data_IF_615427686985
#
_entry.id   IF_615427686985
#
_cell.length_a   1.000
_cell.length_b   1.000
_cell.length_c   1.000
_cell.angle_alpha   90.00
_cell.angle_beta   90.00
_cell.angle_gamma   90.00
#
_symmetry.space_group_name_H-M   'P 1'
#
loop_
_entity.id
_entity.type
_entity.pdbx_description
1 polymer ?
#
# COMPACT_ATOMS: atom_id res chain seq x y z
N UNK A 1 55.51 12.65 40.83
CA UNK A 1 56.11 12.38 39.81
C UNK A 1 55.92 11.12 39.21
N UNK A 2 55.20 10.22 39.15
CA UNK A 2 55.20 8.48 39.51
C UNK A 2 54.89 8.35 37.95
N UNK A 3 55.98 7.47 37.54
CA UNK A 3 55.82 6.35 36.03
C UNK A 3 55.50 4.74 36.53
N UNK A 4 55.03 4.51 35.44
CA UNK A 4 55.07 2.84 35.60
C UNK A 4 54.73 1.74 36.42
N UNK A 5 54.06 0.61 36.63
CA UNK A 5 54.07 -0.72 35.94
C UNK A 5 53.02 -1.64 36.41
N UNK A 6 52.01 -2.25 35.40
CA UNK A 6 52.07 -3.61 35.49
C UNK A 6 52.79 -4.31 36.02
N UNK A 7 52.01 -5.63 36.15
CA UNK A 7 51.26 -6.32 35.77
C UNK A 7 49.84 -7.51 36.24
N UNK A 8 49.07 -8.06 35.14
CA UNK A 8 48.71 -9.44 35.67
C UNK A 8 48.01 -10.47 36.20
N UNK A 9 47.19 -10.65 36.01
CA UNK A 9 46.19 -11.99 36.03
C UNK A 9 45.23 -12.32 37.22
N UNK A 10 44.26 -12.86 36.94
CA UNK A 10 43.43 -13.68 38.07
C UNK A 10 41.70 -13.59 36.95
N UNK A 11 41.46 -14.31 35.78
CA UNK A 11 39.85 -14.10 35.83
C UNK A 11 39.28 -15.41 37.08
N UNK A 12 38.04 -14.89 37.24
CA UNK A 12 37.22 -15.80 37.83
C UNK A 12 35.90 -15.84 37.37
N UNK A 13 35.41 -17.46 36.91
CA UNK A 13 34.16 -17.60 36.12
C UNK A 13 33.60 -17.65 37.49
N UNK A 14 32.05 -16.95 37.35
CA UNK A 14 30.92 -17.08 37.35
C UNK A 14 29.61 -17.26 36.31
N UNK A 15 28.97 -18.35 36.19
CA UNK A 15 28.28 -18.70 35.99
C UNK A 15 27.11 -18.14 36.68
N UNK A 16 26.10 -16.92 36.10
CA UNK A 16 24.80 -16.88 36.84
C UNK A 16 23.73 -16.91 35.47
N UNK A 17 23.03 -18.04 35.71
CA UNK A 17 21.42 -18.33 35.28
C UNK A 17 20.62 -16.69 35.90
N UNK A 18 20.27 -16.48 34.82
CA UNK A 18 19.27 -15.75 35.37
C UNK A 18 17.39 -16.10 34.43
N UNK A 19 16.83 -16.83 34.52
CA UNK A 19 15.68 -16.86 33.80
C UNK A 19 15.09 -15.65 33.23
N UNK A 20 14.01 -15.99 31.77
CA UNK A 20 13.01 -14.95 31.77
C UNK A 20 12.01 -14.72 32.54
N UNK A 21 11.51 -13.38 32.80
CA UNK A 21 10.03 -13.06 33.07
C UNK A 21 8.81 -13.42 32.72
N UNK A 22 8.17 -14.49 32.99
CA UNK A 22 6.80 -14.47 32.67
C UNK A 22 5.63 -13.78 32.70
N UNK A 23 5.04 -13.77 31.39
CA UNK A 23 3.85 -12.90 30.87
C UNK A 23 2.87 -12.85 31.67
N UNK A 24 2.52 -12.15 32.86
CA UNK A 24 1.20 -12.15 33.39
C UNK A 24 0.08 -12.31 32.50
N UNK A 25 -0.73 -13.27 33.18
CA UNK A 25 -2.01 -13.45 32.92
C UNK A 25 -2.99 -12.51 33.82
N UNK A 26 -3.56 -11.85 33.65
CA UNK A 26 -5.03 -10.96 34.10
C UNK A 26 -5.99 -10.67 33.32
N UNK A 27 -7.01 -11.34 33.94
CA UNK A 27 -8.27 -11.31 33.10
C UNK A 27 -8.68 -9.50 33.77
N UNK A 28 -9.20 -8.76 33.04
CA UNK A 28 -9.99 -7.35 33.75
C UNK A 28 -11.24 -7.52 33.00
N UNK A 29 -12.22 -7.76 34.26
CA UNK A 29 -13.82 -7.32 33.92
C UNK A 29 -13.87 -5.94 33.91
N UNK A 30 -14.69 -5.76 33.17
CA UNK A 30 -15.11 -3.89 32.90
C UNK A 30 -16.17 -3.70 33.90
N UNK A 31 -15.71 -2.36 34.65
CA UNK A 31 -16.52 -1.44 35.50
C UNK A 31 -17.67 -0.45 35.19
N UNK A 32 -18.61 -0.95 33.69
CA UNK A 32 -19.55 0.01 33.47
C UNK A 32 -20.87 -0.91 33.51
N UNK A 33 -21.63 -1.20 34.73
CA UNK A 33 -22.97 -2.06 34.27
C UNK A 33 -23.67 -0.85 33.58
N UNK A 34 -24.11 -0.97 32.23
CA UNK A 34 -25.20 -0.17 31.32
C UNK A 34 -25.62 -1.92 30.36
N UNK A 35 -27.08 -2.17 30.38
CA UNK A 35 -27.55 -2.88 29.94
C UNK A 35 -27.80 -2.17 28.20
N UNK A 36 -27.15 -3.02 27.47
CA UNK A 36 -27.69 -2.87 25.92
C UNK A 36 -29.02 -3.74 25.58
N UNK A 37 -30.03 -3.05 25.42
CA UNK A 37 -31.26 -3.87 24.66
C UNK A 37 -30.86 -4.62 23.42
N UNK A 38 -31.48 -6.22 23.85
CA UNK A 38 -30.90 -6.86 22.41
C UNK A 38 -31.95 -6.82 21.03
N UNK A 39 -31.46 -7.61 20.15
CA UNK A 39 -32.69 -7.45 18.58
C UNK A 39 -31.43 -7.04 17.77
N UNK A 40 -30.95 -8.27 17.06
CA UNK A 40 -30.34 -7.97 15.75
C UNK A 40 -30.99 -8.66 14.93
N UNK A 41 -32.12 -8.24 14.21
CA UNK A 41 -32.76 -8.32 13.06
C UNK A 41 -31.81 -8.93 11.79
N UNK A 42 -31.31 -9.89 11.71
CA UNK A 42 -31.71 -11.03 10.03
C UNK A 42 -30.48 -10.68 9.42
N UNK A 43 -29.64 -11.88 9.24
CA UNK A 43 -28.81 -12.03 8.16
C UNK A 43 -29.63 -12.21 6.36
N UNK A 44 -29.23 -11.19 5.83
CA UNK A 44 -29.33 -11.02 4.63
C UNK A 44 -28.38 -10.30 3.74
N UNK A 45 -27.81 -11.06 2.44
CA UNK A 45 -27.02 -10.25 1.64
C UNK A 45 -25.62 -10.29 1.70
N UNK A 46 -24.61 -12.11 1.75
CA UNK A 46 -23.85 -11.40 0.85
C UNK A 46 -23.30 -10.44 -0.43
N UNK A 47 -22.60 -9.56 -0.85
CA UNK A 47 -22.18 -9.08 -1.98
C UNK A 47 -22.16 -10.17 -3.03
N UNK A 48 -22.65 -10.27 -3.92
CA UNK A 48 -22.55 -10.97 -5.32
C UNK A 48 -21.55 -11.25 -5.91
N UNK A 49 -20.64 -11.31 -5.54
CA UNK A 49 -18.81 -11.38 -6.05
C UNK A 49 -19.31 -12.47 -7.32
N UNK A 50 -19.44 -11.93 -8.71
CA UNK A 50 -19.24 -12.61 -9.84
C UNK A 50 -18.04 -13.14 -10.49
N UNK A 51 -17.91 -14.31 -9.84
CA UNK A 51 -16.43 -15.05 -10.14
C UNK A 51 -17.21 -14.95 -11.70
N UNK A 52 -17.02 -14.38 -13.14
CA UNK A 52 -16.64 -14.66 -14.09
C UNK A 52 -15.70 -15.57 -14.49
N UNK A 53 -15.72 -17.05 -14.26
CA UNK A 53 -14.86 -18.13 -15.07
C UNK A 53 -15.96 -18.58 -16.30
N UNK A 54 -14.85 -18.39 -17.63
CA UNK A 54 -15.69 -18.59 -18.92
C UNK A 54 -16.26 -17.09 -19.53
N UNK A 55 -15.36 -16.67 -20.65
CA UNK A 55 -15.75 -15.40 -21.62
C UNK A 55 -16.54 -16.82 -22.93
N UNK A 56 -17.47 -16.78 -22.68
CA UNK A 56 -18.32 -17.55 -24.13
C UNK A 56 -19.68 -16.86 -23.80
N UNK A 57 -20.54 -15.96 -24.56
CA UNK A 57 -21.35 -15.21 -25.25
C UNK A 57 -22.50 -15.91 -25.79
N UNK A 58 -23.58 -16.62 -25.24
CA UNK A 58 -24.52 -16.73 -26.20
C UNK A 58 -26.10 -16.45 -25.46
N UNK A 59 -26.64 -14.97 -26.03
CA UNK A 59 -27.95 -14.91 -25.69
C UNK A 59 -29.05 -15.81 -26.24
N UNK A 60 -30.24 -16.27 -25.68
CA UNK A 60 -31.21 -16.86 -26.48
C UNK A 60 -32.32 -17.03 -25.38
N UNK A 61 -33.56 -16.62 -25.31
CA UNK A 61 -34.74 -16.70 -24.51
C UNK A 61 -35.66 -18.30 -23.81
N UNK A 62 -35.90 -18.44 -23.38
CA UNK A 62 -37.24 -19.66 -23.22
C UNK A 62 -37.89 -19.97 -22.03
N UNK A 63 -39.03 -19.79 -22.09
CA UNK A 63 -40.29 -20.47 -20.83
C UNK A 63 -40.33 -21.18 -20.85
N UNK A 64 -40.65 -21.84 -19.38
CA UNK A 64 -41.14 -23.23 -18.91
C UNK A 64 -41.53 -23.08 -17.46
N UNK A 65 -42.70 -24.34 -17.14
CA UNK A 65 -42.83 -24.48 -15.87
C UNK A 65 -43.15 -25.61 -15.37
N UNK A 66 -42.82 -26.11 -14.31
CA UNK A 66 -43.02 -26.98 -13.67
C UNK A 66 -42.88 -27.54 -12.30
N UNK A 67 -43.44 -28.00 -10.85
CA UNK A 67 -43.38 -28.25 -9.64
C UNK A 67 -42.86 -29.87 -9.81
N UNK A 68 -41.94 -30.54 -8.50
CA UNK A 68 -42.42 -31.93 -8.75
C UNK A 68 -41.32 -32.34 -7.48
N UNK A 69 -41.28 -33.37 -6.68
CA UNK A 69 -40.60 -33.25 -5.30
C UNK A 69 -39.07 -34.21 -4.57
N UNK A 70 -38.42 -33.41 -3.85
CA UNK A 70 -37.86 -33.80 -3.38
C UNK A 70 -37.02 -35.37 -3.57
N UNK A 71 -35.83 -35.57 -3.36
CA UNK A 71 -34.65 -36.63 -2.48
C UNK A 71 -33.95 -36.07 -1.62
N UNK A 72 -33.79 -36.31 -0.53
CA UNK A 72 -33.03 -36.22 0.84
C UNK A 72 -31.28 -36.84 0.11
N UNK A 73 -30.27 -37.23 1.27
CA UNK A 73 -29.07 -37.42 1.27
C UNK A 73 -28.14 -37.45 -0.13
N UNK A 74 -27.87 -35.85 -0.30
CA UNK A 74 -26.06 -35.86 -0.42
C UNK A 74 -25.59 -34.37 0.59
N UNK A 75 -25.00 -34.76 1.79
CA UNK A 75 -24.02 -34.10 2.50
C UNK A 75 -22.58 -33.87 1.50
N UNK A 76 -22.74 -33.14 0.60
CA UNK A 76 -21.11 -32.84 -0.83
C UNK A 76 -20.51 -32.42 0.64
N UNK A 77 -19.31 -32.78 0.93
CA UNK A 77 -18.49 -33.01 0.83
C UNK A 77 -17.33 -32.47 0.36
N UNK A 78 -16.63 -31.55 1.22
CA UNK A 78 -15.41 -31.05 0.16
C UNK A 78 -15.21 -30.31 -0.94
N UNK A 79 -15.53 -28.63 -0.77
CA UNK A 79 -14.75 -27.88 -2.16
C UNK A 79 -13.42 -27.22 -1.94
N UNK A 80 -12.53 -28.04 -1.05
CA UNK A 80 -11.67 -27.72 -1.12
C UNK A 80 -10.72 -26.88 -2.38
N UNK A 81 -10.81 -25.91 -3.28
CA UNK A 81 -10.16 -25.75 -4.61
C UNK A 81 -8.86 -24.86 -3.83
N UNK A 82 -7.97 -25.55 -3.55
CA UNK A 82 -6.26 -25.41 -3.88
C UNK A 82 -6.38 -24.74 -5.56
N UNK A 83 -6.20 -23.54 -5.93
CA UNK A 83 -5.85 -23.23 -7.18
C UNK A 83 -6.14 -23.99 -8.29
N UNK A 84 -7.55 -24.58 -8.22
CA UNK A 84 -7.73 -24.61 -9.66
C UNK A 84 -7.19 -23.70 -10.73
N UNK A 85 -6.14 -24.77 -11.73
CA UNK A 85 -6.57 -24.14 -13.00
C UNK A 85 -6.31 -22.42 -13.05
N UNK A 86 -6.30 -21.33 -12.54
CA UNK A 86 -5.75 -19.65 -13.11
C UNK A 86 -5.34 -20.52 -14.68
N UNK A 87 -5.77 -19.62 -15.36
CA UNK A 87 -5.32 -19.42 -17.00
C UNK A 87 -4.52 -17.79 -16.68
N UNK A 88 -3.69 -17.67 -17.43
CA UNK A 88 -3.02 -16.33 -17.30
C UNK A 88 -4.04 -15.50 -18.43
N UNK A 89 -4.39 -14.70 -17.44
CA UNK A 89 -5.46 -13.58 -18.09
C UNK A 89 -4.52 -12.99 -19.07
N UNK A 90 -5.25 -12.43 -20.45
CA UNK A 90 -4.21 -11.01 -21.26
C UNK A 90 -4.54 -9.75 -20.22
N UNK A 91 -3.18 -9.58 -20.38
CA UNK A 91 -3.51 -8.26 -18.67
C UNK A 91 -3.67 -7.19 -20.04
N UNK A 92 -3.73 -7.18 -21.80
CA UNK A 92 -4.08 -5.66 -22.42
C UNK A 92 -5.29 -6.06 -22.81
N UNK A 93 -6.16 -7.42 -22.88
CA UNK A 93 -7.64 -7.51 -23.41
C UNK A 93 -8.31 -7.07 -22.16
N UNK A 94 -7.85 -7.36 -20.84
CA UNK A 94 -8.57 -7.23 -19.80
C UNK A 94 -8.25 -5.42 -19.40
N UNK A 95 -7.05 -4.89 -20.05
CA UNK A 95 -7.02 -3.20 -19.62
C UNK A 95 -7.91 -2.65 -20.88
N UNK A 96 -8.17 -3.67 -22.17
CA UNK A 96 -9.44 -2.54 -23.17
C UNK A 96 -10.33 -2.61 -22.38
N UNK A 97 -10.86 -4.03 -21.92
CA UNK A 97 -12.25 -4.14 -21.08
C UNK A 97 -12.86 -3.38 -20.17
N UNK A 98 -11.33 -3.06 -19.03
CA UNK A 98 -11.53 -2.22 -18.26
C UNK A 98 -11.64 -0.46 -19.01
N UNK A 99 -11.59 -0.15 -20.21
CA UNK A 99 -11.26 1.15 -20.82
C UNK A 99 -12.98 1.13 -21.53
N UNK A 100 -13.47 0.11 -21.82
CA UNK A 100 -14.40 0.30 -22.92
C UNK A 100 -15.81 0.06 -21.67
N UNK A 101 -15.47 -0.75 -20.81
CA UNK A 101 -16.81 -0.55 -20.01
C UNK A 101 -17.28 0.96 -19.22
N UNK A 102 -18.74 1.65 -19.33
CA UNK A 102 -18.84 2.75 -18.71
C UNK A 102 -18.86 2.81 -17.20
N UNK A 103 -18.82 2.07 -16.36
CA UNK A 103 -18.76 1.93 -14.82
C UNK A 103 -17.18 2.22 -14.12
N UNK A 104 -17.30 2.80 -13.46
CA UNK A 104 -16.23 2.58 -12.06
C UNK A 104 -15.99 1.04 -11.99
N UNK A 105 -14.47 0.77 -11.33
CA UNK A 105 -14.10 -0.84 -10.87
C UNK A 105 -13.20 -0.21 -9.55
N UNK A 106 -13.39 -1.24 -9.22
CA UNK A 106 -12.59 -1.75 -7.82
C UNK A 106 -11.73 -3.40 -8.51
N UNK A 107 -10.94 -3.00 -8.39
CA UNK A 107 -9.92 -4.09 -8.59
C UNK A 107 -9.15 -4.65 -7.68
N UNK A 108 -9.44 -5.95 -7.25
CA UNK A 108 -8.51 -6.66 -5.88
C UNK A 108 -7.81 -7.69 -6.21
N UNK A 109 -7.25 -8.24 -5.24
CA UNK A 109 -6.49 -9.54 -5.75
C UNK A 109 -5.27 -10.19 -4.55
N UNK A 110 -4.91 -10.91 -4.56
CA UNK A 110 -3.77 -11.31 -3.67
C UNK A 110 -2.63 -10.35 -4.13
N UNK A 111 -1.54 -10.79 -3.21
CA UNK A 111 -0.28 -10.47 -3.42
C UNK A 111 0.31 -11.28 -4.63
N UNK A 112 0.99 -10.17 -5.41
CA UNK A 112 1.56 -11.03 -7.07
C UNK A 112 0.24 -11.74 -8.05
N UNK A 113 -0.79 -10.85 -7.84
CA UNK A 113 -1.78 -11.26 -9.21
C UNK A 113 -1.49 -10.59 -10.21
N UNK A 114 -0.75 -9.52 -10.21
CA UNK A 114 -0.21 -8.43 -11.34
C UNK A 114 -1.08 -6.87 -11.65
N UNK A 115 -1.41 -6.63 -10.14
CA UNK A 115 -2.79 -5.56 -10.24
C UNK A 115 -1.98 -4.35 -10.84
N UNK A 116 -0.73 -4.26 -10.30
CA UNK A 116 0.33 -2.36 -10.94
C UNK A 116 0.15 -2.81 -12.07
N UNK A 117 0.65 -4.53 -12.53
CA UNK A 117 0.66 -4.42 -14.57
C UNK A 117 -0.58 -4.21 -14.96
N UNK A 118 -1.69 -4.92 -14.35
CA UNK A 118 -2.83 -4.23 -14.86
C UNK A 118 -3.18 -2.95 -15.68
N UNK A 119 -2.78 -1.83 -14.26
CA UNK A 119 -3.01 -0.73 -13.88
C UNK A 119 -1.69 -0.03 -14.96
N UNK A 120 -0.82 -0.07 -15.28
CA UNK A 120 0.05 0.17 -16.10
C UNK A 120 -0.49 -0.04 -18.00
N UNK A 121 -1.02 -1.67 -17.97
CA UNK A 121 -1.50 -1.49 -18.90
C UNK A 121 -2.72 -0.66 -19.58
N UNK A 122 -3.90 -0.59 -18.62
CA UNK A 122 -5.06 0.27 -19.03
C UNK A 122 -4.48 1.96 -19.40
N UNK A 123 -3.47 2.60 -18.21
CA UNK A 123 -2.59 3.62 -18.57
C UNK A 123 -2.27 3.71 -19.94
N UNK A 124 -1.17 2.78 -20.68
CA UNK A 124 -0.90 2.43 -21.92
C UNK A 124 -1.99 2.97 -22.61
N UNK A 125 -2.88 1.83 -22.92
CA UNK A 125 -3.98 1.74 -23.79
C UNK A 125 -4.46 2.88 -23.96
N UNK A 126 -4.97 3.64 -22.81
CA UNK A 126 -5.41 4.98 -22.82
C UNK A 126 -4.72 6.14 -23.30
N UNK A 127 -3.49 6.03 -22.87
CA UNK A 127 -2.44 6.71 -24.04
C UNK A 127 -2.57 6.71 -25.25
N UNK A 128 -2.46 5.38 -25.71
CA UNK A 128 -2.62 5.01 -27.71
C UNK A 128 -4.05 5.47 -27.71
N UNK A 129 -5.08 5.36 -27.32
CA UNK A 129 -6.50 5.90 -28.09
C UNK A 129 -6.02 7.89 -27.93
N UNK A 130 -4.95 8.17 -27.50
CA UNK A 130 -5.24 9.71 -27.60
C UNK A 130 -3.77 10.03 -28.41
N UNK A 131 -3.81 9.16 -28.97
CA UNK A 131 -2.46 9.46 -30.24
C UNK A 131 -0.98 9.83 -29.45
N UNK A 132 -0.68 9.06 -27.96
CA UNK A 132 0.42 9.26 -27.09
C UNK A 132 -0.12 10.35 -25.92
N UNK A 133 -0.54 11.02 -25.99
CA UNK A 133 -1.65 12.09 -25.57
C UNK A 133 -1.82 11.71 -23.90
N UNK A 134 -1.89 12.38 -22.76
CA UNK A 134 -2.19 12.16 -21.67
C UNK A 134 -3.35 13.17 -21.00
N UNK A 135 -4.39 13.61 -21.77
CA UNK A 135 -5.45 14.33 -21.53
C UNK A 135 -6.33 14.05 -20.69
N UNK A 136 -6.76 14.24 -19.28
CA UNK A 136 -7.51 13.98 -18.25
C UNK A 136 -7.23 12.62 -17.85
N UNK A 137 -6.32 12.18 -18.25
CA UNK A 137 -5.50 10.62 -17.33
C UNK A 137 -4.85 11.20 -15.86
N UNK A 138 -5.23 10.69 -15.09
CA UNK A 138 -4.51 11.11 -13.95
C UNK A 138 -4.51 9.24 -12.87
N UNK A 139 -2.97 9.45 -12.46
CA UNK A 139 -2.77 7.82 -11.54
C UNK A 139 -2.18 8.83 -10.35
N UNK A 140 -2.91 8.42 -9.23
CA UNK A 140 -2.24 8.60 -7.78
C UNK A 140 -2.47 7.42 -6.86
N UNK A 141 -2.01 7.81 -6.20
CA UNK A 141 -1.45 6.81 -4.76
C UNK A 141 -1.36 7.19 -3.23
N UNK A 142 -1.24 6.27 -2.46
CA UNK A 142 -1.17 7.05 -0.99
C UNK A 142 0.36 7.11 -0.53
N UNK A 143 1.28 6.92 -0.91
CA UNK A 143 2.96 6.79 -0.84
C UNK A 143 3.31 7.48 -1.89
N UNK A 144 4.67 8.40 -1.61
CA UNK A 144 5.27 8.61 -2.42
C UNK A 144 5.80 6.98 -3.55
N UNK A 145 6.29 6.47 -3.03
CA UNK A 145 7.00 5.27 -3.69
C UNK A 145 5.88 4.25 -4.61
N UNK A 146 4.18 4.14 -4.23
CA UNK A 146 3.57 3.97 -4.69
C UNK A 146 2.89 4.59 -6.39
N UNK A 147 2.81 5.95 -5.92
CA UNK A 147 3.27 7.11 -7.19
C UNK A 147 4.32 7.04 -7.86
N UNK A 148 5.13 6.67 -7.71
CA UNK A 148 6.19 6.56 -8.52
C UNK A 148 6.18 5.36 -8.71
N UNK A 149 6.22 4.09 -8.50
CA UNK A 149 5.86 3.01 -9.77
C UNK A 149 4.26 3.10 -10.15
N UNK A 150 3.35 3.75 -10.11
CA UNK A 150 2.48 3.72 -11.10
C UNK A 150 2.55 4.92 -11.90
N UNK A 151 3.83 5.45 -12.21
CA UNK A 151 4.22 6.86 -13.02
C UNK A 151 2.95 7.88 -12.44
N UNK A 152 2.62 7.99 -10.97
CA UNK A 152 1.65 8.79 -11.05
C UNK A 152 2.15 9.88 -9.81
N UNK A 153 1.24 10.63 -9.06
CA UNK A 153 1.16 11.55 -7.89
C UNK A 153 0.50 11.09 -6.79
N UNK A 154 1.06 11.06 -5.44
CA UNK A 154 0.56 11.26 -4.16
C UNK A 154 -0.82 12.03 -4.68
N UNK A 155 -2.28 10.95 -3.39
CA UNK A 155 -3.49 11.72 -3.59
C UNK A 155 -3.46 12.83 -3.01
N UNK A 156 -2.02 13.19 -1.89
CA UNK A 156 -2.23 14.83 -1.19
C UNK A 156 -1.56 15.62 -2.21
N UNK A 157 -0.82 15.36 -2.78
CA UNK A 157 -0.04 16.38 -4.27
C UNK A 157 -1.70 16.58 -5.15
N UNK A 158 -2.18 15.48 -5.80
CA UNK A 158 -3.12 15.41 -6.60
C UNK A 158 -4.46 16.52 -6.27
N UNK A 159 -5.10 16.25 -4.66
CA UNK A 159 -6.00 17.12 -4.07
C UNK A 159 -4.98 18.75 -3.41
N UNK A 160 -3.97 18.38 -3.53
CA UNK A 160 -3.25 19.67 -3.00
C UNK A 160 -3.58 20.40 -1.46
N UNK A 161 -3.97 18.95 -0.39
CA UNK A 161 -4.34 18.95 0.31
C UNK A 161 -3.14 18.62 1.39
N UNK A 162 -2.94 19.41 2.95
CA UNK A 162 -1.95 19.27 3.76
C UNK A 162 -2.42 17.88 4.09
N UNK A 163 -1.34 17.48 5.03
CA UNK A 163 -1.82 16.44 6.16
C UNK A 163 -2.56 17.34 7.30
N UNK A 164 -3.68 16.14 7.69
CA UNK A 164 -4.27 16.74 8.51
C UNK A 164 -5.50 17.58 8.32
N UNK A 165 -5.66 18.11 7.05
CA UNK A 165 -7.16 18.94 6.20
C UNK A 165 -8.40 18.23 6.93
N UNK A 166 -8.85 17.46 7.67
CA UNK A 166 -10.11 16.61 8.09
C UNK A 166 -10.51 17.23 9.45
N UNK A 167 -11.27 17.97 9.02
CA UNK A 167 -12.27 18.28 10.36
C UNK A 167 -13.19 17.09 10.70
N UNK A 168 -12.61 16.44 12.19
CA UNK A 168 -13.39 15.02 12.40
C UNK A 168 -14.72 15.76 13.22
N UNK A 169 -15.08 16.94 13.55
CA UNK A 169 -16.25 17.26 13.87
C UNK A 169 -17.29 16.73 13.00
N UNK A 170 -17.37 17.48 11.81
CA UNK A 170 -18.10 17.01 10.75
C UNK A 170 -18.50 15.76 10.13
N UNK A 171 -19.23 15.50 9.56
CA UNK A 171 -19.60 14.38 8.61
C UNK A 171 -18.50 14.11 7.34
N UNK A 172 -18.00 12.87 7.18
CA UNK A 172 -17.14 13.18 5.69
C UNK A 172 -17.39 13.53 4.83
N UNK A 173 -18.73 13.57 4.22
CA UNK A 173 -19.61 14.38 3.11
C UNK A 173 -19.45 16.08 3.41
N UNK A 174 -19.97 16.30 4.14
CA UNK A 174 -19.86 18.06 4.75
C UNK A 174 -18.40 18.20 5.15
N UNK A 175 -17.38 17.40 5.38
CA UNK A 175 -16.14 17.82 5.51
C UNK A 175 -15.92 18.01 3.69
N UNK A 176 -15.92 17.18 3.16
CA UNK A 176 -15.14 17.09 1.87
C UNK A 176 -16.22 18.51 1.22
N UNK A 177 -16.83 18.59 1.64
CA UNK A 177 -17.61 20.25 0.50
C UNK A 177 -16.81 21.24 1.35
N UNK A 178 -16.62 21.18 2.49
CA UNK A 178 -15.98 21.87 3.04
C UNK A 178 -14.44 22.84 2.28
N UNK A 179 -13.96 21.55 2.19
CA UNK A 179 -12.56 21.24 1.72
C UNK A 179 -12.93 21.59 0.29
N UNK A 180 -13.40 20.69 -0.93
CA UNK A 180 -13.47 21.47 -1.95
C UNK A 180 -13.55 22.59 -2.08
N UNK A 181 -14.93 23.40 -1.55
CA UNK A 181 -15.16 25.09 -1.52
C UNK A 181 -13.99 25.65 -1.54
N UNK A 182 -13.24 25.51 -0.12
CA UNK A 182 -11.87 26.00 0.19
C UNK A 182 -10.56 25.79 -1.36
N UNK A 183 -10.73 24.77 -2.25
CA UNK A 183 -9.71 24.44 -3.11
C UNK A 183 -9.90 25.54 -4.73
N UNK A 184 -8.72 25.79 -5.01
CA UNK A 184 -8.66 27.07 -5.96
C UNK A 184 -8.84 26.43 -6.98
N UNK A 185 -9.44 27.54 -7.92
CA UNK A 185 -9.90 27.42 -9.23
C UNK A 185 -9.16 25.95 -10.23
N UNK A 186 -7.96 26.31 -9.96
CA UNK A 186 -7.53 25.29 -10.66
C UNK A 186 -6.78 23.98 -10.36
N UNK A 187 -7.37 23.67 -9.17
CA UNK A 187 -7.61 22.24 -8.28
C UNK A 187 -8.71 21.65 -9.10
N UNK A 188 -10.20 22.38 -8.96
CA UNK A 188 -11.24 22.02 -9.22
C UNK A 188 -10.93 22.21 -11.19
N UNK A 189 -10.57 22.74 -12.04
CA UNK A 189 -10.16 22.47 -13.27
C UNK A 189 -9.86 20.94 -13.41
N UNK A 190 -9.03 20.84 -12.66
CA UNK A 190 -7.68 19.51 -12.85
C UNK A 190 -8.85 18.26 -12.87
N UNK A 191 -9.53 18.42 -11.38
CA UNK A 191 -10.66 17.28 -11.22
C UNK A 191 -11.82 17.81 -11.84
N UNK A 192 -12.22 18.28 -12.83
CA UNK A 192 -13.37 18.55 -13.97
C UNK A 192 -12.40 17.54 -15.30
N UNK A 193 -11.62 17.97 -15.53
CA UNK A 193 -10.63 17.62 -16.49
C UNK A 193 -10.70 16.18 -17.00
N UNK A 194 -10.14 15.15 -15.42
CA UNK A 194 -9.46 14.22 -14.85
C UNK A 194 -10.85 13.17 -16.02
N UNK A 195 -11.04 12.46 -17.17
CA UNK A 195 -11.49 11.67 -17.56
C UNK A 195 -11.31 10.23 -16.99
N UNK A 196 -10.16 9.67 -16.63
CA UNK A 196 -9.84 8.52 -16.24
C UNK A 196 -9.63 8.54 -14.67
N UNK A 197 -9.53 8.52 -13.74
CA UNK A 197 -8.35 8.62 -12.66
C UNK A 197 -8.37 6.92 -11.94
N UNK A 198 -7.47 6.62 -12.07
CA UNK A 198 -6.54 5.15 -11.22
C UNK A 198 -5.82 5.39 -10.09
N UNK A 199 -6.31 4.38 -9.16
CA UNK A 199 -6.12 4.98 -8.00
C UNK A 199 -5.16 3.54 -7.39
N UNK A 200 -3.75 3.71 -7.18
CA UNK A 200 -3.23 2.35 -6.33
C UNK A 200 -3.26 2.49 -5.31
N UNK A 201 -2.90 0.98 -4.30
CA UNK A 201 -2.55 1.10 -2.94
C UNK A 201 -3.83 1.42 -2.17
N UNK A 202 -5.53 1.17 -2.90
CA UNK A 202 -6.52 2.04 -2.58
C UNK A 202 -6.64 1.52 -0.77
N UNK A 203 -6.19 0.32 -0.41
CA UNK A 203 -6.06 -0.11 1.23
C UNK A 203 -5.42 0.93 2.14
N UNK A 204 -4.96 1.54 1.80
CA UNK A 204 -3.97 2.54 2.38
C UNK A 204 -4.47 4.10 2.45
N UNK A 205 -5.63 4.15 2.02
CA UNK A 205 -6.59 5.29 1.55
C UNK A 205 -7.68 5.14 2.49
N UNK A 206 -7.62 6.55 3.32
CA UNK A 206 -8.45 6.66 4.51
C UNK A 206 -9.79 6.68 4.02
N UNK A 207 -10.97 6.04 4.77
CA UNK A 207 -12.33 6.83 4.14
C UNK A 207 -12.88 8.26 4.19
N UNK A 208 -12.32 9.28 4.75
CA UNK A 208 -12.12 10.31 4.71
C UNK A 208 -11.80 10.77 3.21
N UNK A 209 -10.46 10.81 3.05
CA UNK A 209 -9.78 10.55 2.10
C UNK A 209 -10.25 10.53 0.52
N UNK A 210 -11.02 9.38 0.63
CA UNK A 210 -11.67 8.38 -0.32
C UNK A 210 -12.52 9.51 -0.55
N UNK A 211 -13.74 10.06 0.02
CA UNK A 211 -14.56 10.40 0.22
C UNK A 211 -14.64 12.13 -0.37
N UNK A 212 -13.19 12.58 0.14
CA UNK A 212 -12.53 14.00 -0.43
C UNK A 212 -12.62 13.73 -1.65
N UNK A 213 -11.59 12.64 -2.56
CA UNK A 213 -11.50 12.21 -3.85
C UNK A 213 -13.10 12.45 -4.49
N UNK A 214 -13.44 11.56 -4.03
CA UNK A 214 -14.51 10.86 -4.66
C UNK A 214 -16.03 12.19 -5.12
N UNK A 215 -15.65 13.17 -3.91
CA UNK A 215 -16.74 14.14 -4.05
C UNK A 215 -16.23 15.42 -4.73
N UNK A 216 -14.97 15.60 -4.46
CA UNK A 216 -14.11 16.20 -5.39
C UNK A 216 -14.17 16.56 -6.91
N UNK A 217 -14.18 15.12 -7.29
CA UNK A 217 -14.56 14.97 -9.01
C UNK A 217 -15.75 15.20 -9.29
N UNK A 218 -16.73 14.40 -8.61
CA UNK A 218 -18.07 14.12 -8.98
C UNK A 218 -18.86 15.82 -9.06
N UNK A 219 -18.38 16.37 -8.18
CA UNK A 219 -18.61 18.04 -7.61
C UNK A 219 -17.64 18.71 -9.08
N UNK A 220 -16.77 18.52 -9.28
CA UNK A 220 -15.90 19.38 -10.41
C UNK A 220 -16.02 19.46 -11.69
N UNK A 221 -16.57 18.08 -12.23
CA UNK A 221 -17.45 17.35 -13.40
C UNK A 221 -18.82 18.27 -13.19
N UNK A 222 -19.44 18.17 -12.31
CA UNK A 222 -21.11 18.88 -12.18
C UNK A 222 -20.84 20.51 -12.81
N UNK A 223 -20.16 20.95 -11.91
CA UNK A 223 -19.66 22.51 -11.94
C UNK A 223 -19.18 23.15 -13.43
N UNK A 224 -17.56 22.25 -14.07
CA UNK A 224 -17.35 23.22 -14.88
C UNK A 224 -17.02 21.95 -15.99
N UNK A 225 -17.21 20.74 -16.28
CA UNK A 225 -17.09 19.91 -16.95
C UNK A 225 -18.24 18.61 -17.41
N UNK A 226 -19.57 19.51 -17.35
CA UNK A 226 -20.79 18.19 -17.04
C UNK A 226 -21.40 17.19 -18.26
N UNK A 227 -20.42 17.65 -19.17
CA UNK A 227 -20.89 17.18 -20.94
C UNK A 227 -19.90 16.05 -20.83
N UNK A 228 -18.61 16.11 -19.84
CA UNK A 228 -18.33 14.60 -19.44
C UNK A 228 -18.19 13.70 -18.78
N UNK A 229 -18.24 12.35 -18.91
CA UNK A 229 -18.11 10.86 -17.86
C UNK A 229 -16.75 11.06 -17.81
N UNK A 230 -16.60 10.16 -16.44
CA UNK A 230 -15.55 10.35 -15.64
C UNK A 230 -15.36 8.76 -15.32
N UNK A 231 -14.28 8.28 -15.31
CA UNK A 231 -13.72 6.87 -14.68
C UNK A 231 -13.29 6.94 -13.33
N UNK A 232 -13.58 6.23 -12.58
CA UNK A 232 -12.39 5.89 -11.22
C UNK A 232 -12.27 4.09 -11.12
N UNK A 233 -10.93 3.60 -11.32
CA UNK A 233 -10.26 2.28 -11.46
C UNK A 233 -9.28 2.33 -10.42
N UNK A 234 -10.23 1.92 -8.81
CA UNK A 234 -9.37 1.26 -7.89
C UNK A 234 -8.46 0.19 -7.50
N UNK A 235 -7.11 -0.04 -7.66
CA UNK A 235 -6.48 -0.98 -7.19
C UNK A 235 -5.83 -1.23 -6.11
N UNK A 236 -6.00 -2.56 -5.48
CA UNK A 236 -5.34 -2.77 -4.00
C UNK A 236 -5.83 -4.19 -3.29
N UNK A 237 -5.51 -4.04 -2.18
CA UNK A 237 -5.81 -5.09 -1.05
C UNK A 237 -6.25 -4.86 0.29
N UNK A 238 -7.51 -5.03 0.55
CA UNK A 238 -7.64 -4.61 1.85
C UNK A 238 -6.84 -5.74 3.17
N UNK A 239 -6.41 -6.93 2.66
CA UNK A 239 -5.80 -7.67 3.48
C UNK A 239 -4.44 -7.39 3.53
N UNK A 240 -3.76 -6.32 3.38
CA UNK A 240 -2.98 -5.45 3.25
C UNK A 240 -2.30 -4.39 4.57
N UNK A 241 -1.51 -3.55 4.11
CA UNK A 241 -1.64 -2.18 5.05
C UNK A 241 -2.68 -1.56 5.14
N UNK A 242 -3.20 -1.13 6.12
CA UNK A 242 -4.21 -0.23 6.11
C UNK A 242 -3.86 1.17 6.14
N UNK A 243 -4.92 1.96 6.01
CA UNK A 243 -4.16 3.53 6.54
C UNK A 243 -3.67 3.76 7.66
N UNK A 244 -2.79 4.79 7.66
CA UNK A 244 -1.56 5.08 8.62
C UNK A 244 -2.43 5.82 9.49
N UNK A 245 -2.77 5.26 10.64
CA UNK A 245 -3.14 6.08 11.79
C UNK A 245 -1.83 6.45 12.27
N UNK A 246 -1.33 7.78 12.96
CA UNK A 246 -0.42 7.73 13.49
C UNK A 246 -0.68 8.84 14.66
N UNK A 247 -0.84 8.37 15.90
CA UNK A 247 -1.23 8.86 17.40
C UNK A 247 -1.13 9.98 17.68
N UNK A 248 0.61 10.54 17.51
CA UNK A 248 1.21 11.67 18.15
C UNK A 248 1.68 12.16 16.85
N UNK A 249 1.79 11.83 15.68
CA UNK A 249 3.14 12.91 14.70
C UNK A 249 2.34 12.61 13.19
N UNK A 250 0.92 12.59 12.79
CA UNK A 250 0.56 12.66 11.56
C UNK A 250 -1.17 12.70 11.75
N UNK A 251 -1.70 13.77 12.51
CA UNK A 251 -3.20 13.66 12.09
C UNK A 251 -3.69 13.29 10.70
N UNK A 252 -3.45 12.58 9.67
CA UNK A 252 -3.75 11.70 8.96
C UNK A 252 -5.41 11.32 9.37
N UNK A 253 -6.46 11.51 9.37
CA UNK A 253 -7.84 10.80 9.77
C UNK A 253 -7.40 10.18 11.33
N UNK A 254 -7.57 10.32 12.23
CA UNK A 254 -7.73 9.88 13.48
C UNK A 254 -8.05 8.56 13.63
N UNK A 255 -8.95 8.28 13.08
CA UNK A 255 -10.06 7.23 12.83
C UNK A 255 -9.51 5.89 11.95
N UNK A 256 -8.78 6.48 11.16
CA UNK A 256 -8.10 5.46 10.19
C UNK A 256 -8.80 4.91 9.53
N UNK A 257 -10.23 4.39 8.98
CA UNK A 257 -11.41 4.28 8.81
C UNK A 257 -11.04 3.39 7.10
N UNK A 258 -11.12 2.11 6.59
CA UNK A 258 -10.57 1.78 5.34
C UNK A 258 -11.46 3.02 4.21
N UNK A 259 -11.07 3.15 2.95
CA UNK A 259 -12.06 3.47 1.96
C UNK A 259 -13.08 2.42 1.53
N UNK A 260 -13.25 1.52 1.82
CA UNK A 260 -14.57 0.73 1.79
C UNK A 260 -15.81 1.26 2.69
N UNK A 261 -15.60 1.60 3.50
CA UNK A 261 -16.33 2.45 4.63
C UNK A 261 -17.17 3.72 4.57
N UNK A 262 -16.77 3.95 3.43
CA UNK A 262 -16.58 5.82 2.78
C UNK A 262 -18.46 5.56 2.24
N UNK A 263 -19.23 6.40 2.52
CA UNK A 263 -20.48 6.65 1.82
C UNK A 263 -20.07 6.87 0.35
N UNK A 264 -19.09 6.92 -0.27
CA UNK A 264 -18.81 7.09 -1.44
C UNK A 264 -18.63 5.85 -1.93
N UNK A 265 -18.34 4.64 -1.59
CA UNK A 265 -17.85 3.30 -1.71
C UNK A 265 -18.79 2.54 -2.80
N UNK A 266 -20.07 2.06 -2.09
CA UNK A 266 -21.07 2.32 -2.82
C UNK A 266 -21.38 2.90 -3.92
N UNK A 267 -21.53 3.94 -3.92
CA UNK A 267 -21.80 4.93 -5.13
C UNK A 267 -21.53 5.01 -6.13
N UNK A 268 -19.95 4.64 -6.11
CA UNK A 268 -18.95 4.77 -6.99
C UNK A 268 -18.89 3.26 -7.94
N UNK A 269 -18.74 2.33 -6.82
CA UNK A 269 -18.15 0.62 -7.40
C UNK A 269 -20.14 0.03 -6.96
N UNK A 270 -20.33 0.01 -6.72
CA UNK A 270 -21.90 -0.69 -6.15
C UNK A 270 -21.26 -2.11 -5.12
N UNK A 271 -21.73 -2.88 -5.49
CA UNK A 271 -21.51 -4.14 -4.54
C UNK A 271 -20.58 -4.91 -5.48
N UNK A 272 -19.85 -4.46 -6.44
CA UNK A 272 -19.02 -5.24 -7.65
C UNK A 272 -17.05 -5.16 -7.48
N UNK A 273 -16.74 -6.15 -7.45
CA UNK A 273 -15.24 -6.06 -7.75
C UNK A 273 -14.68 -7.25 -8.02
N UNK A 274 -13.60 -6.28 -8.94
CA UNK A 274 -13.16 -7.24 -10.18
C UNK A 274 -11.62 -7.73 -9.25
N UNK A 275 -11.91 -9.72 -9.00
CA UNK A 275 -10.61 -10.08 -8.48
C UNK A 275 -10.03 -11.15 -9.40
N UNK A 276 -8.45 -10.41 -9.26
CA UNK A 276 -7.75 -11.06 -10.10
C UNK A 276 -7.06 -12.23 -9.18
N UNK A 277 -7.04 -13.06 -9.88
CA UNK A 277 -6.81 -14.77 -9.39
C UNK A 277 -5.70 -15.59 -9.31
N UNK A 278 -4.81 -15.43 -10.75
CA UNK A 278 -3.73 -15.86 -11.44
C UNK A 278 -2.09 -14.99 -10.47
N UNK A 279 -1.08 -15.39 -10.13
CA UNK A 279 -0.36 -15.27 -9.25
C UNK A 279 0.78 -15.38 -10.65
N UNK A 280 1.43 -14.12 -10.72
CA UNK A 280 2.28 -13.66 -11.94
C UNK A 280 3.75 -14.12 -11.30
N UNK A 281 4.13 -13.70 -10.00
CA UNK A 281 5.31 -13.71 -9.77
C UNK A 281 6.26 -15.02 -9.24
N UNK A 282 5.33 -15.79 -8.42
CA UNK A 282 6.11 -16.85 -7.98
C UNK A 282 5.51 -18.10 -8.84
N UNK A 283 6.43 -18.79 -9.27
CA UNK A 283 6.40 -20.13 -9.63
C UNK A 283 5.52 -21.14 -8.68
N UNK A 284 6.01 -20.63 -7.69
CA UNK A 284 5.95 -22.00 -5.85
C UNK A 284 4.35 -22.04 -5.88
N UNK A 285 3.81 -23.10 -6.25
CA UNK A 285 2.60 -23.49 -5.75
C UNK A 285 2.37 -23.22 -4.17
N UNK A 286 3.29 -24.30 -3.73
CA UNK A 286 3.38 -24.15 -2.22
C UNK A 286 2.95 -23.13 -1.52
N UNK A 287 4.43 -22.17 -1.62
CA UNK A 287 4.23 -20.78 -1.14
C UNK A 287 3.35 -19.84 -1.36
N UNK A 288 2.49 -19.72 -2.61
CA UNK A 288 1.76 -19.07 -3.02
C UNK A 288 -0.01 -19.82 -2.02
N UNK A 289 0.13 -20.83 -1.81
CA UNK A 289 -0.82 -21.42 -1.33
C UNK A 289 -0.47 -21.05 0.58
N UNK A 290 0.71 -20.88 0.78
CA UNK A 290 0.83 -20.64 2.52
C UNK A 290 0.78 -19.24 2.28
N UNK A 291 0.82 -18.43 1.33
CA UNK A 291 0.96 -16.64 0.96
C UNK A 291 -0.60 -16.47 1.47
N UNK A 292 -1.36 -17.18 0.64
CA UNK A 292 -2.99 -16.95 0.41
C UNK A 292 -3.63 -17.31 1.69
N UNK A 293 -3.16 -18.27 2.57
CA UNK A 293 -3.47 -18.68 3.66
C UNK A 293 -3.30 -17.42 5.04
N UNK A 294 -1.90 -17.06 4.46
CA UNK A 294 -1.59 -16.33 5.79
C UNK A 294 -2.61 -14.68 5.57
N UNK A 295 -2.60 -14.85 4.09
CA UNK A 295 -3.47 -13.41 4.26
C UNK A 295 -5.09 -13.11 4.59
N UNK A 296 -5.15 -13.83 5.14
CA UNK A 296 -6.62 -14.26 5.77
C UNK A 296 -6.44 -14.38 7.10
N UNK A 297 -4.81 -14.23 7.51
CA UNK A 297 -4.56 -15.03 8.99
C UNK A 297 -4.69 -16.83 9.78
N UNK A 298 -4.92 -17.03 8.55
CA UNK A 298 -4.73 -18.52 8.64
C UNK A 298 -3.02 -19.26 8.25
N UNK A 299 -2.70 -19.51 10.11
CA UNK A 299 -0.93 -19.91 9.91
C UNK A 299 -0.94 -21.13 9.91
N UNK A 300 -0.96 -21.94 9.06
CA UNK A 300 -0.51 -23.41 8.77
C UNK A 300 0.91 -23.97 9.64
N UNK A 301 0.65 -25.45 10.03
CA UNK A 301 2.29 -25.86 10.40
C UNK A 301 2.74 -25.92 9.34
N UNK A 302 2.64 -26.39 8.32
CA UNK A 302 3.58 -26.34 6.84
C UNK A 302 3.79 -24.65 6.25
N UNK A 303 3.66 -23.48 6.71
CA UNK A 303 3.94 -22.33 6.71
C UNK A 303 4.62 -21.91 7.74
N UNK A 304 4.56 -22.32 8.45
CA UNK A 304 5.56 -22.19 9.94
C UNK A 304 6.83 -22.91 9.66
N UNK A 305 7.06 -23.96 9.65
CA UNK A 305 8.56 -24.77 9.65
C UNK A 305 8.99 -24.61 8.16
N UNK A 306 7.94 -23.76 7.01
CA UNK A 306 8.93 -22.70 5.56
C UNK A 306 9.46 -21.70 6.69
N UNK A 307 8.89 -20.96 7.32
CA UNK A 307 9.86 -19.83 7.66
C UNK A 307 10.34 -20.14 8.66
N UNK A 308 10.30 -20.97 9.75
CA UNK A 308 11.48 -21.14 10.58
C UNK A 308 12.40 -21.86 9.78
N UNK A 309 12.86 -22.62 9.30
CA UNK A 309 13.78 -23.22 7.62
C UNK A 309 14.52 -21.74 6.99
N UNK A 310 13.69 -21.05 6.86
CA UNK A 310 13.87 -19.79 6.17
C UNK A 310 15.09 -18.72 7.05
N UNK A 311 14.35 -18.92 8.36
CA UNK A 311 14.97 -18.11 9.62
C UNK A 311 16.84 -18.98 9.55
N UNK A 312 16.31 -20.17 10.04
CA UNK A 312 17.84 -20.96 10.40
C UNK A 312 18.53 -20.91 9.33
N UNK A 313 18.01 -20.87 7.76
CA UNK A 313 19.29 -20.70 6.67
C UNK A 313 19.72 -19.34 6.94
N UNK A 314 19.07 -18.52 6.92
CA UNK A 314 19.63 -17.05 7.11
C UNK A 314 20.19 -16.82 8.31
N UNK A 315 19.81 -17.17 9.49
CA UNK A 315 21.20 -17.17 10.77
C UNK A 315 22.25 -17.97 10.59
N UNK A 316 22.29 -19.30 9.80
CA UNK A 316 23.68 -19.88 9.39
C UNK A 316 24.55 -19.47 8.32
N UNK A 317 23.48 -18.90 7.15
CA UNK A 317 25.17 -18.06 6.56
C UNK A 317 25.20 -16.58 6.37
N UNK A 318 24.26 -16.03 7.84
CA UNK A 318 24.13 -14.99 8.40
C UNK A 318 25.57 -14.32 9.20
N UNK A 319 25.77 -15.86 9.94
CA UNK A 319 27.11 -16.56 10.66
C UNK A 319 28.33 -16.48 10.00
N UNK A 320 28.47 -16.90 8.41
CA UNK A 320 29.22 -17.50 7.93
C UNK A 320 30.09 -16.99 6.40
N UNK A 321 29.31 -15.41 6.25
CA UNK A 321 29.77 -14.81 5.78
C UNK A 321 30.10 -13.50 6.27
N UNK A 322 31.30 -13.05 6.12
CA UNK A 322 31.98 -11.57 6.61
C UNK A 322 31.51 -10.75 6.00
N UNK A 323 30.42 -9.89 6.58
CA UNK A 323 30.28 -8.88 6.11
C UNK A 323 28.71 -8.54 4.95
N UNK A 324 29.47 -9.32 3.50
CA UNK A 324 29.04 -9.13 2.39
C UNK A 324 27.74 -9.39 1.89
N UNK A 325 27.05 -10.55 2.67
CA UNK A 325 25.36 -10.68 2.03
C UNK A 325 24.69 -10.05 2.71
N UNK A 326 24.93 -9.19 3.66
CA UNK A 326 23.94 -8.67 4.61
C UNK A 326 23.78 -7.13 4.13
N UNK A 327 24.95 -6.77 3.19
CA UNK A 327 24.84 -5.54 1.88
C UNK A 327 23.81 -5.96 1.35
N UNK A 328 24.19 -7.13 0.71
CA UNK A 328 23.55 -7.64 -0.91
C UNK A 328 21.72 -7.99 -0.72
N UNK A 329 21.59 -7.79 0.71
CA UNK A 329 19.88 -8.37 0.90
C UNK A 329 19.22 -7.02 1.12
N UNK A 330 17.75 -7.19 0.99
CA UNK A 330 17.21 -5.91 1.28
C UNK A 330 15.86 -6.06 3.22
N UNK A 331 16.52 -5.65 4.02
CA UNK A 331 15.79 -6.15 5.13
C UNK A 331 14.75 -5.17 5.32
N UNK A 332 13.64 -5.65 5.31
CA UNK A 332 12.42 -5.09 5.80
C UNK A 332 12.36 -4.72 7.49
N UNK A 333 11.81 -4.16 7.71
CA UNK A 333 11.95 -3.51 9.49
C UNK A 333 10.27 -3.04 9.70
N UNK A 334 9.57 -3.09 10.97
CA UNK A 334 8.33 -2.15 11.25
C UNK A 334 8.76 -0.86 11.36
N UNK A 335 9.61 -0.44 11.80
CA UNK A 335 9.82 1.27 12.22
C UNK A 335 11.00 1.91 11.52
N UNK A 336 10.46 2.80 11.23
CA UNK A 336 11.51 3.71 10.67
C UNK A 336 13.37 4.17 11.38
N UNK A 337 12.88 4.30 12.69
CA UNK A 337 14.16 4.20 13.69
C UNK A 337 15.19 2.96 13.82
N UNK A 338 14.61 1.89 13.37
CA UNK A 338 14.99 0.88 13.00
C UNK A 338 15.55 0.11 11.76
N UNK A 339 14.97 0.90 10.44
CA UNK A 339 15.81 1.06 9.51
C UNK A 339 16.74 1.84 9.57
N UNK A 340 16.74 3.30 9.86
CA UNK A 340 17.61 4.49 9.95
C UNK A 340 18.64 3.74 10.68
N UNK A 341 18.92 3.16 11.88
CA UNK A 341 20.16 2.48 12.39
C UNK A 341 20.51 1.43 11.85
N UNK A 342 19.57 0.55 11.25
CA UNK A 342 20.48 -0.63 9.93
C UNK A 342 20.95 -0.23 8.97
N UNK A 343 20.39 0.86 8.56
CA UNK A 343 21.15 1.70 7.21
C UNK A 343 22.24 2.44 7.73
N UNK A 344 22.43 3.07 8.68
CA UNK A 344 23.81 3.32 9.07
C UNK A 344 24.55 2.58 9.71
N UNK A 345 24.32 1.22 10.50
CA UNK A 345 25.21 -0.25 10.66
C UNK A 345 25.69 -0.52 9.42
N UNK A 346 24.54 -0.49 8.31
CA UNK A 346 25.55 -0.75 7.10
C UNK A 346 26.28 -0.06 6.36
N UNK A 347 26.59 1.27 6.88
CA UNK A 347 27.14 1.94 5.83
C UNK A 347 28.38 2.01 6.82
N UNK A 348 28.44 2.01 7.95
CA UNK A 348 30.07 1.84 8.83
C UNK A 348 30.59 0.69 8.58
N UNK A 349 29.81 -0.48 8.34
CA UNK A 349 30.54 -1.43 8.12
C UNK A 349 31.06 -1.71 6.44
N UNK A 350 30.07 -0.82 5.56
CA UNK A 350 31.18 -0.46 4.13
C UNK A 350 32.35 0.30 4.54
N UNK A 351 32.26 1.52 5.50
CA UNK A 351 33.84 2.09 5.62
C UNK A 351 34.38 1.47 6.39
N UNK A 352 34.02 0.31 6.72
CA UNK A 352 35.44 -0.57 7.79
C UNK A 352 36.07 -1.23 6.30
N UNK A 353 34.70 -1.86 5.39
CA UNK A 353 35.63 -3.19 4.46
C UNK A 353 36.53 -2.60 3.24
N UNK A 354 35.65 -1.09 2.51
CA UNK A 354 36.41 -0.67 1.61
C UNK A 354 36.94 0.36 2.29
N UNK A 355 37.28 0.83 3.20
CA UNK A 355 38.32 1.90 3.35
C UNK A 355 37.64 3.64 2.80
N UNK A 356 36.66 3.31 2.29
CA UNK A 356 35.80 4.38 1.79
C UNK A 356 34.99 5.40 2.74
N UNK A 357 35.40 6.76 2.83
CA UNK A 357 35.22 7.65 3.55
C UNK A 357 33.53 8.32 3.53
N UNK A 358 33.14 8.71 4.19
CA UNK A 358 31.26 9.08 4.12
C UNK A 358 31.32 10.39 3.44
N UNK A 359 30.28 10.50 2.78
CA UNK A 359 30.17 12.34 2.43
C UNK A 359 28.81 12.49 2.68
N UNK A 360 28.73 13.48 3.30
CA UNK A 360 27.63 13.98 3.80
C UNK A 360 26.95 15.15 3.25
N UNK A 361 25.82 14.74 2.37
CA UNK A 361 24.71 15.60 2.02
C UNK A 361 23.65 16.64 3.02
N UNK A 362 23.62 17.92 3.05
CA UNK A 362 22.57 18.22 4.06
C UNK A 362 21.87 19.30 2.96
N UNK A 363 20.50 19.23 3.21
CA UNK A 363 19.51 19.78 2.69
C UNK A 363 19.56 21.36 2.67
N UNK A 364 18.97 22.43 1.48
CA UNK A 364 19.14 23.75 2.03
C UNK A 364 17.63 23.79 1.42
N UNK A 365 16.98 24.54 2.77
CA UNK A 365 15.65 24.16 2.33
C UNK A 365 14.92 25.66 2.49
N UNK A 366 14.51 26.77 1.49
CA UNK A 366 14.30 27.92 1.40
C UNK A 366 12.80 28.13 0.91
N UNK A 367 12.21 29.41 1.67
CA UNK A 367 10.38 29.18 1.26
C UNK A 367 10.57 30.33 0.37
N UNK A 368 9.61 29.53 -0.82
CA UNK A 368 9.24 30.57 -2.10
C UNK A 368 8.43 30.66 -1.90
N UNK A 369 7.99 32.41 -2.02
CA UNK A 369 6.88 33.24 -2.14
C UNK A 369 5.52 32.59 -0.97
N UNK A 370 6.42 32.34 0.41
CA UNK A 370 5.27 32.39 1.67
C UNK A 370 6.23 32.33 2.53
N UNK A 371 5.42 32.71 3.66
CA UNK A 371 5.87 33.77 4.67
C UNK A 371 6.09 32.71 5.85
N UNK A 372 5.89 31.37 5.61
CA UNK A 372 6.36 30.27 6.65
C UNK A 372 7.80 30.58 7.40
N UNK A 373 8.08 30.23 8.79
CA UNK A 373 8.98 30.52 9.36
C UNK A 373 10.19 29.18 9.17
N UNK A 374 11.65 29.35 9.23
CA UNK A 374 12.48 28.13 8.27
C UNK A 374 11.81 26.84 9.26
N UNK A 375 11.67 26.71 10.69
CA UNK A 375 10.97 25.58 11.13
C UNK A 375 9.96 25.23 10.60
N UNK A 376 8.70 25.78 10.69
CA UNK A 376 7.99 24.61 10.49
C UNK A 376 7.74 24.01 8.85
N UNK A 377 8.59 25.44 7.83
CA UNK A 377 9.06 24.85 6.55
C UNK A 377 9.70 23.32 6.58
N UNK A 378 10.65 23.52 7.47
CA UNK A 378 11.45 22.39 8.05
C UNK A 378 10.55 21.18 8.33
N UNK A 379 9.69 21.41 8.86
CA UNK A 379 8.96 20.33 9.69
C UNK A 379 7.97 19.98 8.14
N UNK A 380 7.13 20.56 7.81
CA UNK A 380 6.58 20.14 6.56
C UNK A 380 7.35 19.24 5.32
N UNK A 381 8.33 19.85 5.07
CA UNK A 381 9.45 19.69 4.25
C UNK A 381 9.97 17.91 4.57
N UNK A 382 10.33 17.81 5.98
CA UNK A 382 10.76 16.67 6.97
C UNK A 382 9.75 15.66 6.64
N UNK A 383 8.67 16.03 7.01
CA UNK A 383 7.16 14.84 6.74
C UNK A 383 6.48 14.71 5.48
N UNK A 384 6.64 15.95 4.66
CA UNK A 384 6.27 15.67 3.27
C UNK A 384 7.21 15.18 1.57
N UNK A 385 8.77 14.81 2.44
CA UNK A 385 9.43 14.67 1.47
C UNK A 385 10.19 12.80 1.42
N UNK A 386 9.85 12.31 0.81
CA UNK A 386 10.85 11.29 0.93
C UNK A 386 12.62 11.40 1.14
N UNK A 387 12.71 12.42 0.75
CA UNK A 387 14.65 12.90 0.62
C UNK A 387 15.11 13.41 2.44
N UNK A 388 15.66 12.80 3.23
CA UNK A 388 16.01 13.42 4.13
C UNK A 388 16.73 14.08 4.25
N UNK A 389 16.95 15.31 5.74
CA UNK A 389 17.44 16.70 5.31
C UNK A 389 19.06 16.46 5.70
N UNK A 390 19.20 14.92 6.00
CA UNK A 390 20.84 14.64 5.89
C UNK A 390 20.49 13.53 5.14
N UNK A 391 21.66 13.62 4.56
CA UNK A 391 22.19 11.95 3.61
C UNK A 391 23.73 12.13 3.53
N UNK A 392 23.67 10.33 4.14
CA UNK A 392 25.48 10.25 4.47
C UNK A 392 25.37 8.96 2.94
N UNK A 393 26.40 8.79 2.10
CA UNK A 393 26.79 8.78 1.28
C UNK A 393 28.13 7.32 1.27
N UNK A 394 28.22 6.76 1.20
CA UNK A 394 29.87 6.14 0.51
C UNK A 394 29.74 5.01 -0.61
N UNK A 395 30.84 5.29 -1.18
CA UNK A 395 31.14 4.28 -1.89
C UNK A 395 30.48 2.53 -2.13
N UNK A 396 29.78 2.14 -2.90
CA UNK A 396 29.25 0.81 -2.81
C UNK A 396 27.73 1.03 -2.26
N UNK A 397 27.40 1.98 -1.27
CA UNK A 397 26.22 2.38 -0.55
C UNK A 397 25.24 1.70 -1.60
N UNK A 398 24.42 1.21 -1.09
CA UNK A 398 22.74 0.82 -2.30
C UNK A 398 21.97 1.75 -1.53
N UNK A 399 21.21 2.42 -2.71
CA UNK A 399 20.65 3.53 -2.60
C UNK A 399 19.25 3.37 -3.49
N UNK A 400 17.71 3.99 -2.92
CA UNK A 400 17.19 4.09 -3.91
C UNK A 400 16.33 5.50 -4.27
N UNK A 401 16.24 5.59 -5.97
CA UNK A 401 15.59 7.28 -5.79
C UNK A 401 14.35 7.24 -5.33
N UNK A 402 14.77 8.38 -4.78
CA UNK A 402 13.22 9.32 -3.97
C UNK A 402 12.33 10.15 -5.41
N UNK A 403 12.97 10.20 -6.52
CA UNK A 403 12.28 11.28 -7.74
C UNK A 403 12.16 10.39 -8.69
N UNK A 404 11.30 10.69 -9.52
CA UNK A 404 11.68 10.20 -10.93
C UNK A 404 12.43 11.07 -11.77
N UNK A 405 13.52 10.46 -12.89
CA UNK A 405 13.75 11.97 -13.13
C UNK A 405 13.31 11.18 -14.94
N UNK A 406 12.80 12.32 -15.65
CA UNK A 406 12.69 11.67 -16.87
C UNK A 406 13.17 11.70 -17.90
N UNK A 407 14.53 12.41 -17.99
CA UNK A 407 15.83 12.32 -19.08
C UNK A 407 16.46 11.26 -18.60
N UNK A 408 16.37 9.99 -17.85
CA UNK A 408 16.78 8.78 -17.59
C UNK A 408 16.19 7.67 -17.40
N UNK A 409 15.10 7.83 -17.63
CA UNK A 409 13.95 6.87 -17.24
C UNK A 409 14.11 6.19 -16.08
N UNK A 410 14.92 7.02 -14.99
CA UNK A 410 15.22 6.54 -13.41
C UNK A 410 14.07 6.83 -12.58
N UNK A 411 12.78 5.95 -12.86
CA UNK A 411 11.83 5.64 -11.97
C UNK A 411 12.22 6.25 -9.98
N UNK A 412 10.74 6.56 -9.49
CA UNK A 412 11.39 6.46 -8.00
C UNK A 412 11.18 5.09 -7.92
N UNK A 413 11.96 4.96 -6.51
CA UNK A 413 12.22 3.32 -5.63
C UNK A 413 13.39 2.67 -6.73
N UNK A 414 13.76 3.00 -7.91
CA UNK A 414 14.78 2.03 -8.42
C UNK A 414 16.00 1.99 -7.21
N UNK A 415 16.71 1.33 -7.15
CA UNK A 415 17.72 0.96 -6.29
C UNK A 415 18.93 0.83 -7.03
N UNK A 416 19.66 1.47 -6.68
CA UNK A 416 21.23 1.72 -7.29
C UNK A 416 22.20 1.44 -5.82
N UNK A 417 23.55 1.61 -6.67
CA UNK A 417 24.63 1.53 -5.74
C UNK A 417 25.85 2.62 -6.08
N UNK A 418 26.04 3.57 -5.12
CA UNK A 418 26.98 4.56 -5.63
C UNK A 418 28.54 4.22 -6.13
N UNK A 419 28.78 4.25 -6.92
CA UNK A 419 30.21 3.75 -7.63
C UNK A 419 31.20 5.02 -7.41
N UNK A 420 30.74 6.39 -6.88
CA UNK A 420 32.42 7.63 -7.01
C UNK A 420 31.29 8.35 -6.46
N UNK A 421 32.05 9.97 -6.57
CA UNK A 421 31.60 11.02 -5.84
C UNK A 421 31.64 12.05 -6.99
#
# INVERSE_FOLDING_TARGET
MSSCNSPSCGQHCQCLDHAAPSLPTSCVTNPTGRTLPGGLPGAGGDPDVIVIDDIDGNDCAGSGSGEGPLPKDQVADAVDPRTAETVPYDVDQVAQRILERMQNLFVTGGGCVGKMRLLRAVLRHARRAQDGGCVGLAVVAPTGVSAANAAGVTLHAFLRQSAGCFDETLSEEADAQSLYKSMCKQIKERLANTSLLLVDEISMVSSRMFTLLSYGLQRAHKEINSHHDWKFVAFGDFYQLPPVKRFDEDVYDTTGTFAFMSPWWLKLFGSIAFVLKYVWRQEDRLFVKMLNELRVGVVTAELRSFLERRQQYYEANGQSLEGASLMETTHILPLRVSVDKHNQDCLSTLEAINGSEREVYTSVDVPMGSKLTNRSLKDQLDRGLMAPARLSLAVGARMASCVTFHQDEVGNGIIGAVVGF
#
